data_IF_332237337975
#
_entry.id   IF_332237337975
#
_cell.length_a   1.000
_cell.length_b   1.000
_cell.length_c   1.000
_cell.angle_alpha   90.00
_cell.angle_beta   90.00
_cell.angle_gamma   90.00
#
_symmetry.space_group_name_H-M   'P 1'
#
loop_
_entity.id
_entity.type
_entity.pdbx_description
1 polymer ?
#
# COMPACT_ATOMS: atom_id res chain seq x y z
N UNK A 1 -14.67 -33.13 13.51
CA UNK A 1 -15.47 -33.40 12.80
C UNK A 1 -15.51 -33.88 11.51
N UNK A 2 -16.59 -35.09 10.93
CA UNK A 2 -16.47 -35.25 9.90
C UNK A 2 -16.96 -34.68 8.64
N UNK A 3 -16.78 -35.10 7.55
CA UNK A 3 -17.24 -34.44 6.23
C UNK A 3 -18.76 -34.52 6.20
N UNK A 4 -19.36 -35.27 6.32
CA UNK A 4 -20.53 -35.17 6.11
C UNK A 4 -21.41 -34.26 7.20
N UNK A 5 -20.73 -34.22 8.56
CA UNK A 5 -21.30 -33.18 9.48
C UNK A 5 -20.75 -31.95 9.05
N UNK A 6 -19.33 -31.70 8.37
CA UNK A 6 -19.15 -29.99 8.18
C UNK A 6 -20.40 -29.75 6.43
N UNK A 7 -20.27 -30.98 6.05
CA UNK A 7 -21.05 -30.87 4.77
C UNK A 7 -22.49 -30.11 5.20
N UNK A 8 -23.47 -30.78 6.18
CA UNK A 8 -24.50 -30.39 6.95
C UNK A 8 -24.68 -28.92 7.51
N UNK A 9 -24.08 -28.64 8.08
CA UNK A 9 -23.53 -27.38 8.16
C UNK A 9 -23.50 -26.39 7.39
N UNK A 10 -22.66 -26.51 6.37
CA UNK A 10 -22.53 -25.16 5.55
C UNK A 10 -23.59 -25.07 4.48
N UNK A 11 -24.07 -26.52 3.87
CA UNK A 11 -25.53 -26.43 3.39
C UNK A 11 -26.61 -25.96 3.99
N UNK A 12 -26.61 -26.15 5.39
CA UNK A 12 -27.97 -25.58 5.77
C UNK A 12 -27.86 -23.95 6.20
N UNK A 13 -26.43 -23.60 6.80
CA UNK A 13 -26.34 -22.16 6.32
C UNK A 13 -26.46 -21.78 5.13
N UNK A 14 -25.55 -21.93 3.69
CA UNK A 14 -25.84 -21.30 2.90
C UNK A 14 -27.84 -21.56 2.71
N UNK A 15 -28.23 -22.09 2.32
CA UNK A 15 -30.01 -22.44 2.42
C UNK A 15 -30.50 -21.27 3.34
N UNK A 16 -30.28 -21.47 4.64
CA UNK A 16 -31.07 -19.89 4.97
C UNK A 16 -30.48 -18.69 4.64
N UNK A 17 -28.60 -18.60 4.13
CA UNK A 17 -28.89 -17.07 3.31
C UNK A 17 -29.69 -17.11 1.84
N UNK A 18 -30.34 -18.55 1.16
CA UNK A 18 -31.15 -18.54 -0.06
C UNK A 18 -32.37 -17.98 0.45
N UNK A 19 -32.84 -18.38 2.05
CA UNK A 19 -34.38 -18.28 2.16
C UNK A 19 -34.14 -16.64 2.64
N UNK A 20 -33.31 -16.30 3.55
CA UNK A 20 -33.17 -15.00 3.37
C UNK A 20 -33.25 -13.70 2.37
N UNK A 21 -32.43 -14.33 0.94
CA UNK A 21 -32.68 -13.58 -0.09
C UNK A 21 -33.68 -13.64 -0.86
N UNK A 22 -34.89 -14.93 -0.83
CA UNK A 22 -35.96 -14.84 -1.57
C UNK A 22 -36.92 -13.74 -0.11
N UNK A 23 -37.14 -13.76 0.88
CA UNK A 23 -37.77 -12.63 1.81
C UNK A 23 -37.29 -11.14 1.61
N UNK A 24 -36.08 -11.23 1.41
CA UNK A 24 -35.47 -9.66 0.80
C UNK A 24 -35.77 -9.50 -0.25
N UNK A 25 -35.79 -9.89 -1.35
CA UNK A 25 -36.31 -9.73 -2.66
C UNK A 25 -38.03 -9.29 -2.70
N UNK A 26 -38.78 -10.48 -2.09
CA UNK A 26 -40.26 -10.21 -2.15
C UNK A 26 -40.69 -8.46 -0.80
N UNK A 27 -39.75 -8.71 -0.16
CA UNK A 27 -39.74 -6.91 0.56
C UNK A 27 -39.44 -6.13 -0.30
N UNK A 28 -38.62 -6.38 -1.20
CA UNK A 28 -38.20 -4.75 -2.00
C UNK A 28 -39.06 -4.88 -3.50
N UNK A 29 -39.59 -5.92 -3.53
CA UNK A 29 -40.77 -5.98 -4.91
C UNK A 29 -41.70 -5.40 -3.97
N UNK A 30 -42.21 -5.74 -2.82
CA UNK A 30 -43.44 -4.87 -2.37
C UNK A 30 -43.53 -3.81 -2.40
N UNK A 31 -42.23 -3.06 -1.91
CA UNK A 31 -42.04 -1.57 -1.52
C UNK A 31 -41.43 -1.15 -3.31
N UNK A 32 -41.61 -1.24 -4.04
CA UNK A 32 -41.27 -1.11 -5.33
C UNK A 32 -39.88 -0.13 -5.65
N UNK A 33 -39.03 -0.89 -4.47
CA UNK A 33 -37.58 -0.23 -4.81
C UNK A 33 -36.39 -0.81 -6.15
N UNK A 34 -35.65 -0.37 -6.07
CA UNK A 34 -34.71 -0.22 -7.54
C UNK A 34 -34.86 -1.51 -7.99
N UNK A 35 -35.12 -1.46 -9.62
CA UNK A 35 -35.05 -3.06 -10.28
C UNK A 35 -33.68 -3.35 -9.95
N UNK A 36 -32.39 -2.32 -10.30
CA UNK A 36 -30.78 -2.78 -9.77
C UNK A 36 -30.61 -3.14 -8.83
N UNK A 37 -31.34 -3.26 -7.47
CA UNK A 37 -31.26 -3.50 -5.99
C UNK A 37 -31.54 -4.85 -6.12
N UNK A 38 -33.07 -5.32 -6.78
CA UNK A 38 -33.29 -6.25 -6.50
C UNK A 38 -32.88 -7.29 -7.41
N UNK A 39 -32.67 -6.82 -8.81
CA UNK A 39 -31.21 -8.10 -9.72
C UNK A 39 -30.08 -8.58 -8.77
N UNK A 40 -29.62 -7.16 -8.22
CA UNK A 40 -28.62 -8.15 -7.16
C UNK A 40 -29.00 -9.46 -6.19
N UNK A 41 -29.87 -8.73 -5.44
CA UNK A 41 -30.24 -9.55 -4.82
C UNK A 41 -30.99 -11.29 -5.59
N UNK A 42 -31.35 -11.26 -6.32
CA UNK A 42 -31.75 -12.41 -7.33
C UNK A 42 -30.66 -12.87 -7.67
N UNK A 43 -29.01 -12.47 -8.35
CA UNK A 43 -28.17 -13.05 -8.50
C UNK A 43 -27.53 -13.71 -7.57
N UNK A 44 -27.02 -12.81 -6.04
CA UNK A 44 -27.00 -13.40 -4.93
C UNK A 44 -27.69 -14.69 -4.53
N UNK A 45 -28.63 -14.51 -4.74
CA UNK A 45 -29.82 -15.61 -4.20
C UNK A 45 -29.72 -16.54 -5.53
N UNK A 46 -29.55 -16.50 -6.58
CA UNK A 46 -28.65 -17.71 -7.33
C UNK A 46 -28.26 -18.39 -7.14
N UNK A 47 -26.72 -17.57 -6.72
CA UNK A 47 -25.32 -18.04 -6.73
C UNK A 47 -25.27 -19.03 -5.27
N UNK A 48 -25.94 -18.11 -4.48
CA UNK A 48 -25.93 -19.29 -2.95
C UNK A 48 -26.52 -20.07 -3.12
N UNK A 49 -27.90 -20.46 -3.94
CA UNK A 49 -28.25 -21.66 -4.45
C UNK A 49 -27.70 -22.63 -4.66
N UNK A 50 -26.70 -22.27 -5.54
CA UNK A 50 -26.04 -23.15 -6.62
C UNK A 50 -24.77 -24.14 -6.15
N UNK A 51 -24.04 -22.84 -4.80
CA UNK A 51 -23.19 -23.24 -3.99
C UNK A 51 -23.96 -24.36 -2.83
N UNK A 52 -24.85 -24.02 -2.27
CA UNK A 52 -25.48 -25.25 -1.75
C UNK A 52 -25.41 -26.04 -2.25
N UNK A 53 -26.17 -26.06 -3.54
CA UNK A 53 -26.00 -27.59 -4.45
C UNK A 53 -24.67 -28.30 -4.44
N UNK A 54 -23.47 -27.34 -4.80
CA UNK A 54 -22.33 -28.48 -4.66
C UNK A 54 -21.94 -28.86 -3.26
N UNK A 55 -22.29 -28.12 -2.31
CA UNK A 55 -21.62 -28.37 -1.12
C UNK A 55 -22.87 -30.09 -0.72
N UNK A 56 -23.93 -29.88 -1.44
CA UNK A 56 -24.82 -31.13 -0.98
C UNK A 56 -24.25 -31.94 -1.41
N UNK A 57 -24.27 -32.02 -2.92
CA UNK A 57 -23.65 -32.94 -4.32
C UNK A 57 -22.00 -33.69 -3.28
N UNK A 58 -21.53 -33.17 -2.24
CA UNK A 58 -20.29 -33.45 -2.32
C UNK A 58 -19.33 -33.03 -3.13
N UNK A 59 -19.02 -31.95 -4.03
CA UNK A 59 -18.23 -31.81 -5.15
C UNK A 59 -17.39 -31.06 -4.37
N UNK A 60 -17.77 -30.50 -3.09
CA UNK A 60 -16.80 -29.06 -2.35
C UNK A 60 -15.71 -30.26 -1.43
N UNK A 61 -16.26 -31.53 -1.41
CA UNK A 61 -15.59 -32.32 0.15
C UNK A 61 -14.52 -32.38 0.37
N UNK A 62 -13.52 -32.23 -1.07
CA UNK A 62 -12.16 -32.20 -0.89
C UNK A 62 -11.48 -30.74 -0.55
N UNK A 63 -12.61 -29.84 -0.26
CA UNK A 63 -12.37 -28.86 -0.14
C UNK A 63 -12.77 -28.17 1.41
N UNK A 64 -13.71 -29.07 1.94
CA UNK A 64 -14.08 -28.81 3.54
C UNK A 64 -13.51 -29.97 4.20
N UNK A 65 -12.90 -31.00 3.47
CA UNK A 65 -12.18 -31.42 4.46
C UNK A 65 -10.12 -30.96 4.39
N UNK A 66 -9.62 -30.74 3.42
CA UNK A 66 -8.57 -29.72 3.80
C UNK A 66 -8.36 -28.44 5.19
N UNK A 67 -9.65 -28.30 5.20
CA UNK A 67 -10.02 -27.10 6.52
C UNK A 67 -8.97 -25.88 6.66
N UNK A 68 -8.12 -26.23 5.49
CA UNK A 68 -6.92 -25.30 5.34
C UNK A 68 -6.92 -24.92 3.95
N UNK A 69 -7.86 -24.60 2.88
CA UNK A 69 -7.81 -24.10 1.78
C UNK A 69 -6.38 -22.64 1.63
N UNK A 70 -5.40 -23.23 1.99
CA UNK A 70 -4.37 -22.36 1.20
C UNK A 70 -4.76 -22.55 0.17
N UNK A 71 -5.23 -21.48 -0.53
CA UNK A 71 -4.99 -21.57 -1.86
C UNK A 71 -3.68 -21.59 -2.31
N UNK A 72 -2.75 -22.64 -3.04
CA UNK A 72 -1.84 -22.91 -3.41
C UNK A 72 -1.92 -21.70 -4.68
N UNK A 73 -1.08 -20.52 -4.52
CA UNK A 73 -1.22 -19.60 -5.26
C UNK A 73 -1.04 -20.57 -6.82
N UNK A 74 -1.87 -20.26 -7.45
CA UNK A 74 -2.04 -21.67 -9.02
C UNK A 74 -0.94 -20.79 -9.61
N UNK A 75 0.14 -21.65 -10.01
CA UNK A 75 1.26 -21.35 -10.62
C UNK A 75 2.28 -21.09 -9.52
N UNK A 76 2.52 -21.47 -8.22
CA UNK A 76 3.59 -21.00 -7.46
C UNK A 76 4.64 -22.09 -8.30
N UNK A 77 5.34 -21.94 -8.99
CA UNK A 77 6.52 -22.95 -9.90
C UNK A 77 7.65 -22.78 -8.10
N UNK A 78 8.42 -23.62 -7.61
CA UNK A 78 9.42 -24.13 -6.94
C UNK A 78 10.59 -23.72 -8.12
N UNK A 79 11.97 -22.72 -7.23
CA UNK A 79 12.86 -22.64 -8.97
C UNK A 79 13.66 -23.86 -8.82
N UNK A 80 13.56 -25.06 -8.09
CA UNK A 80 13.52 -26.17 -8.65
C UNK A 80 13.53 -26.99 -9.75
N UNK A 81 12.14 -26.94 -10.11
CA UNK A 81 11.79 -27.58 -11.21
C UNK A 81 11.02 -26.92 -12.87
N UNK A 82 11.16 -25.91 -12.35
CA UNK A 82 10.86 -24.81 -13.49
C UNK A 82 11.26 -23.32 -13.63
N UNK A 83 12.68 -23.33 -14.41
CA UNK A 83 13.19 -22.10 -13.87
C UNK A 83 13.65 -21.76 -15.28
N UNK A 84 13.14 -20.46 -15.61
CA UNK A 84 14.21 -19.22 -16.44
C UNK A 84 14.80 -18.50 -16.13
N UNK A 85 16.16 -17.91 -16.79
CA UNK A 85 16.97 -16.79 -16.51
C UNK A 85 16.36 -15.89 -17.58
N UNK A 86 16.15 -15.05 -17.29
CA UNK A 86 16.08 -13.32 -17.80
C UNK A 86 17.27 -12.31 -17.37
N UNK A 87 17.57 -12.01 -18.34
CA UNK A 87 18.68 -11.23 -18.46
C UNK A 87 18.01 -9.77 -19.04
N UNK A 88 18.79 -8.71 -17.38
CA UNK A 88 17.60 -7.62 -17.20
C UNK A 88 18.35 -6.72 -18.78
N UNK A 89 19.13 -7.06 -18.76
CA UNK A 89 19.57 -5.80 -19.94
C UNK A 89 19.40 -5.99 -21.18
N UNK A 90 18.45 -7.33 -22.03
CA UNK A 90 17.86 -7.26 -22.85
C UNK A 90 16.45 -7.00 -22.74
N UNK A 91 15.84 -6.20 -21.67
CA UNK A 91 14.37 -5.88 -21.15
C UNK A 91 14.56 -4.64 -21.48
N UNK A 92 13.45 -3.88 -22.15
CA UNK A 92 13.28 -2.43 -22.03
C UNK A 92 13.05 -2.19 -20.33
N UNK A 93 13.55 -0.94 -20.09
CA UNK A 93 13.40 -0.21 -18.90
C UNK A 93 11.98 -0.30 -18.07
N UNK A 94 10.98 -0.23 -19.02
CA UNK A 94 9.30 -0.97 -18.56
C UNK A 94 9.39 -2.41 -17.90
N UNK A 95 9.89 -2.68 -18.69
CA UNK A 95 10.18 -4.45 -18.05
C UNK A 95 10.66 -4.59 -16.98
N UNK A 96 12.19 -4.22 -16.72
CA UNK A 96 12.75 -4.34 -15.25
C UNK A 96 12.12 -3.20 -14.55
N UNK A 97 11.72 -2.05 -14.42
CA UNK A 97 11.09 -1.98 -13.79
C UNK A 97 9.50 -2.38 -12.95
N UNK A 98 8.47 -3.50 -14.08
CA UNK A 98 7.91 -4.17 -13.29
C UNK A 98 8.49 -5.06 -12.70
N UNK A 99 9.09 -6.07 -13.20
CA UNK A 99 10.23 -7.04 -12.47
C UNK A 99 10.67 -6.64 -10.94
N UNK A 100 11.33 -5.58 -11.33
CA UNK A 100 11.84 -5.32 -9.82
C UNK A 100 10.89 -4.71 -9.03
N UNK A 101 10.04 -3.71 -9.36
CA UNK A 101 8.75 -3.15 -8.64
C UNK A 101 8.06 -3.94 -7.86
N UNK A 102 7.39 -5.23 -8.47
CA UNK A 102 6.84 -6.64 -8.12
C UNK A 102 7.56 -7.75 -7.56
N UNK A 103 8.78 -7.43 -7.36
CA UNK A 103 9.47 -8.80 -6.80
C UNK A 103 9.90 -8.24 -5.05
N UNK A 104 9.60 -7.10 -5.23
CA UNK A 104 10.31 -6.31 -3.97
C UNK A 104 9.23 -5.33 -3.36
N UNK A 105 7.99 -5.95 -3.79
CA UNK A 105 6.52 -4.96 -3.15
C UNK A 105 6.05 -6.10 -1.83
N UNK A 106 5.19 -5.82 -1.18
CA UNK A 106 5.05 -4.09 -0.71
C UNK A 106 5.96 -3.41 -0.36
N UNK A 107 6.27 -2.40 -0.38
CA UNK A 107 6.85 -1.06 0.07
C UNK A 107 6.66 0.32 0.75
N UNK A 108 6.63 0.78 2.05
CA UNK A 108 6.48 2.12 2.17
C UNK A 108 6.06 2.98 1.37
N UNK A 109 5.34 3.88 1.53
CA UNK A 109 5.01 5.25 0.57
C UNK A 109 4.29 6.31 1.59
N UNK A 110 5.75 6.70 1.92
CA UNK A 110 5.75 7.99 2.90
C UNK A 110 5.11 9.07 1.70
N UNK A 111 4.92 10.21 2.30
CA UNK A 111 4.88 11.95 1.82
C UNK A 111 6.14 12.51 2.64
N UNK A 112 7.07 12.95 1.40
CA UNK A 112 8.12 13.50 1.81
C UNK A 112 8.38 15.18 1.54
N UNK A 113 8.41 15.81 3.02
CA UNK A 113 8.07 17.53 2.75
C UNK A 113 9.64 17.98 2.87
N UNK A 114 9.92 18.82 1.90
CA UNK A 114 11.40 19.39 1.64
C UNK A 114 10.94 21.24 1.47
N UNK A 115 11.88 22.18 1.53
CA UNK A 115 11.65 23.35 0.92
C UNK A 115 12.73 23.88 0.60
N UNK A 116 11.91 24.48 -0.32
CA UNK A 116 13.40 25.13 -1.62
C UNK A 116 14.02 26.35 -0.77
N UNK A 117 15.27 26.75 -1.55
CA UNK A 117 15.63 27.89 -0.58
C UNK A 117 14.80 29.26 -0.55
N UNK A 118 13.97 29.81 -1.56
CA UNK A 118 12.90 30.88 -1.49
C UNK A 118 11.45 30.39 -0.57
N UNK A 119 12.02 29.12 0.49
CA UNK A 119 10.89 28.99 0.89
C UNK A 119 9.60 28.41 0.62
N UNK A 120 8.96 28.21 -0.30
CA UNK A 120 8.17 26.92 -0.87
C UNK A 120 8.69 25.92 -1.09
N UNK A 121 7.13 25.60 0.21
CA UNK A 121 6.96 24.01 0.97
C UNK A 121 6.88 22.89 -0.55
N UNK A 122 7.40 21.70 -0.86
CA UNK A 122 7.45 20.89 -1.69
C UNK A 122 6.76 19.48 -0.79
N UNK A 123 5.95 18.59 -0.94
CA UNK A 123 5.10 17.66 -0.67
C UNK A 123 5.07 16.27 -1.80
N UNK A 124 6.15 15.63 -1.75
CA UNK A 124 5.92 14.36 -2.81
C UNK A 124 6.24 12.90 -1.94
N UNK A 125 5.07 11.59 -2.83
CA UNK A 125 5.18 10.56 -2.52
C UNK A 125 6.69 9.90 -2.75
N UNK A 126 6.95 9.10 -1.67
CA UNK A 126 8.42 8.25 -2.14
C UNK A 126 8.40 7.02 -1.84
N UNK A 127 8.54 5.85 -2.60
CA UNK A 127 8.57 4.34 -2.28
C UNK A 127 9.67 4.06 -2.66
N UNK A 128 11.12 4.73 -2.56
CA UNK A 128 12.16 3.94 -2.85
C UNK A 128 12.64 4.48 -1.38
N UNK A 129 12.33 4.43 -0.09
CA UNK A 129 12.94 4.35 1.63
C UNK A 129 12.91 3.52 1.99
N UNK A 130 13.67 3.27 2.65
CA UNK A 130 14.57 2.53 3.72
C UNK A 130 15.54 2.86 4.74
N UNK A 131 15.23 1.97 5.88
CA UNK A 131 16.25 1.86 6.93
C UNK A 131 17.42 1.24 6.56
N UNK A 132 18.45 2.00 7.06
CA UNK A 132 20.08 1.28 6.34
C UNK A 132 20.94 1.41 7.82
N UNK A 133 20.56 2.08 9.19
CA UNK A 133 21.42 1.94 9.62
C UNK A 133 20.34 2.31 11.28
N UNK A 134 20.53 1.70 12.60
CA UNK A 134 20.05 2.13 13.75
C UNK A 134 20.72 2.51 14.60
N UNK A 135 21.93 2.79 14.55
CA UNK A 135 23.02 3.63 15.44
C UNK A 135 24.18 4.18 14.48
N UNK A 136 24.00 5.23 13.77
CA UNK A 136 23.16 6.04 14.36
C UNK A 136 21.82 5.97 13.20
N UNK A 137 20.90 6.68 13.57
CA UNK A 137 19.38 6.15 12.97
C UNK A 137 19.68 6.90 12.00
N UNK A 138 19.59 5.75 10.71
CA UNK A 138 19.82 6.05 9.23
C UNK A 138 19.10 5.96 8.22
N UNK A 139 17.98 6.76 7.29
CA UNK A 139 17.31 6.17 6.15
C UNK A 139 17.77 6.37 4.91
N UNK A 140 17.94 5.66 4.04
CA UNK A 140 18.07 6.35 2.28
C UNK A 140 16.69 6.78 1.80
N UNK A 141 16.28 7.33 0.38
CA UNK A 141 15.28 7.27 -0.58
C UNK A 141 16.50 8.08 -1.64
N UNK A 142 16.00 7.00 -2.74
CA UNK A 142 16.41 7.26 -4.05
C UNK A 142 15.48 7.91 -5.04
N UNK A 143 16.15 9.14 -5.31
CA UNK A 143 15.69 10.22 -5.76
C UNK A 143 15.87 10.60 -7.41
N UNK A 144 15.04 9.63 -8.58
CA UNK A 144 15.21 9.94 -9.63
C UNK A 144 14.83 10.93 -10.55
N UNK A 145 15.66 11.40 -11.81
CA UNK A 145 15.01 12.52 -12.42
C UNK A 145 13.79 11.89 -13.12
N UNK A 146 13.39 12.82 -14.10
CA UNK A 146 12.51 12.72 -14.76
C UNK A 146 12.72 12.15 -16.57
N UNK A 147 12.12 11.55 -17.33
CA UNK A 147 12.75 10.76 -18.77
C UNK A 147 13.37 12.32 -19.52
N UNK A 148 13.00 13.50 -19.18
CA UNK A 148 13.69 14.82 -19.63
C UNK A 148 14.60 15.24 -18.94
N UNK A 149 15.44 14.54 -17.74
CA UNK A 149 16.78 14.91 -16.90
C UNK A 149 16.21 16.04 -15.98
N UNK A 150 14.83 15.96 -15.92
CA UNK A 150 14.15 17.05 -14.37
C UNK A 150 14.60 16.23 -13.70
N UNK A 151 15.35 17.27 -12.59
CA UNK A 151 15.06 16.56 -11.24
C UNK A 151 13.90 16.74 -10.28
N UNK A 152 13.44 16.06 -9.57
CA UNK A 152 12.53 16.35 -8.54
C UNK A 152 13.08 17.35 -7.86
N UNK A 153 11.91 17.62 -7.02
CA UNK A 153 11.95 19.44 -6.60
C UNK A 153 12.40 18.61 -5.01
N UNK A 154 12.12 17.54 -4.67
CA UNK A 154 12.80 16.94 -3.10
C UNK A 154 14.26 16.85 -3.35
N UNK A 155 14.56 16.21 -4.81
CA UNK A 155 16.40 16.72 -4.78
C UNK A 155 17.25 18.18 -5.03
N UNK A 156 15.85 18.59 -5.49
CA UNK A 156 16.63 20.28 -5.37
C UNK A 156 16.95 20.64 -4.59
N UNK A 157 15.58 20.47 -3.76
CA UNK A 157 15.72 21.45 -2.14
C UNK A 157 16.59 20.71 -1.63
N UNK A 158 17.05 19.28 -1.29
CA UNK A 158 17.34 18.86 -0.54
C UNK A 158 19.28 19.14 -0.70
N UNK A 159 19.78 19.27 -1.96
CA UNK A 159 20.86 19.66 -2.93
C UNK A 159 21.39 21.45 -2.74
N UNK A 160 20.24 22.15 -2.98
CA UNK A 160 20.52 23.37 -2.68
C UNK A 160 20.72 23.89 -1.18
N UNK A 161 20.45 23.46 -0.72
CA UNK A 161 20.31 23.52 0.99
C UNK A 161 21.23 22.91 1.61
N UNK A 162 21.95 21.72 0.94
CA UNK A 162 23.23 21.10 1.19
C UNK A 162 23.33 20.58 2.55
N UNK A 163 23.96 19.74 2.86
CA UNK A 163 24.10 19.32 4.13
C UNK A 163 23.78 19.98 5.41
N UNK A 164 22.85 19.45 6.37
CA UNK A 164 22.70 19.31 7.66
C UNK A 164 20.61 19.71 7.25
N UNK A 165 20.64 20.02 5.81
CA UNK A 165 19.37 20.60 5.73
C UNK A 165 17.90 19.59 5.60
N UNK A 166 17.01 20.07 6.55
CA UNK A 166 16.04 19.52 7.26
C UNK A 166 14.51 18.76 6.00
N UNK A 167 14.11 17.75 6.23
CA UNK A 167 12.95 17.03 5.68
C UNK A 167 11.88 16.49 6.60
N UNK A 168 10.53 16.05 6.50
CA UNK A 168 9.78 15.77 7.15
C UNK A 168 9.42 14.44 6.48
N UNK A 169 9.28 13.63 6.76
CA UNK A 169 8.57 11.95 6.56
C UNK A 169 7.28 11.58 7.33
N UNK A 170 6.28 11.47 6.76
CA UNK A 170 5.10 11.70 7.21
C UNK A 170 4.63 10.27 6.95
N UNK A 171 4.63 8.97 7.75
CA UNK A 171 4.48 7.48 7.21
C UNK A 171 2.52 7.62 7.88
N UNK A 172 1.63 7.46 6.82
CA UNK A 172 0.66 7.24 6.49
C UNK A 172 -0.65 6.57 6.96
N UNK A 173 -1.39 6.51 7.17
CA UNK A 173 -2.43 4.99 7.65
C UNK A 173 -3.13 4.96 6.43
N UNK A 174 -3.38 3.57 6.37
CA UNK A 174 -4.02 2.90 5.04
C UNK A 174 -5.68 3.38 5.25
N UNK A 175 -5.95 4.80 4.53
CA UNK A 175 -6.92 5.24 4.68
C UNK A 175 -7.26 5.21 3.54
N UNK A 176 -8.81 5.69 2.87
CA UNK A 176 -8.87 6.40 1.25
C UNK A 176 -7.98 7.68 1.09
N UNK A 177 -8.45 8.49 2.46
CA UNK A 177 -8.00 9.99 2.55
C UNK A 177 -6.27 9.82 2.09
N UNK A 178 -5.58 9.10 2.94
CA UNK A 178 -4.09 8.78 3.03
C UNK A 178 -3.96 8.64 1.30
N UNK A 179 -4.60 7.59 0.59
CA UNK A 179 -4.36 7.11 -1.23
C UNK A 179 -4.83 8.30 -1.94
N UNK A 180 -5.65 9.11 -1.38
CA UNK A 180 -5.83 10.50 -2.36
C UNK A 180 -4.53 11.19 -2.13
N UNK A 181 -4.14 11.37 -0.90
CA UNK A 181 -2.91 12.56 -0.85
C UNK A 181 -2.07 12.24 -0.99
N UNK A 182 -1.55 10.94 -1.43
CA UNK A 182 -0.34 10.01 -2.28
C UNK A 182 -0.50 10.77 -4.07
N UNK A 183 -2.05 10.33 -4.31
CA UNK A 183 -2.29 11.14 -5.69
C UNK A 183 -2.48 12.03 -6.01
N UNK A 184 -3.18 13.05 -5.05
CA UNK A 184 -2.96 14.35 -5.34
C UNK A 184 -1.15 15.38 -5.14
N UNK A 185 -0.59 14.91 -4.52
CA UNK A 185 0.80 15.65 -3.80
C UNK A 185 1.98 14.70 -5.17
N UNK A 186 1.18 13.40 -6.18
CA UNK A 186 2.11 13.44 -6.92
C UNK A 186 1.98 14.17 -8.33
N UNK A 187 1.29 14.66 -8.16
CA UNK A 187 0.69 15.47 -10.01
C UNK A 187 2.19 16.64 -10.07
N UNK A 188 2.47 16.64 -10.85
CA UNK A 188 3.06 18.15 -11.20
C UNK A 188 2.22 19.31 -11.20
N UNK A 189 3.40 19.99 -10.41
CA UNK A 189 2.75 21.30 -10.41
C UNK A 189 4.13 22.23 -10.63
N UNK A 190 3.93 23.34 -10.81
CA UNK A 190 5.15 24.36 -11.00
C UNK A 190 6.37 24.09 -10.05
N UNK A 191 7.25 24.35 -9.68
CA UNK A 191 8.44 24.44 -8.88
C UNK A 191 7.96 25.56 -7.78
N UNK A 192 7.27 26.90 -8.52
CA UNK A 192 7.16 28.21 -6.94
C UNK A 192 5.74 27.56 -6.49
N UNK A 193 4.65 26.58 -6.91
CA UNK A 193 3.78 26.09 -6.14
C UNK A 193 4.12 25.00 -5.07
N UNK A 194 3.04 24.86 -4.46
CA UNK A 194 3.22 23.91 -2.79
C UNK A 194 2.11 22.95 -3.01
N UNK A 195 2.66 21.39 -3.30
CA UNK A 195 1.56 20.24 -3.52
C UNK A 195 0.72 20.05 -1.91
N UNK A 196 1.09 21.44 -1.29
CA UNK A 196 0.31 21.25 -0.13
C UNK A 196 -1.21 22.05 -0.07
N UNK A 197 -1.32 22.80 -1.32
CA UNK A 197 -2.43 23.42 -1.57
C UNK A 197 -3.62 22.71 -2.31
N UNK A 198 -2.93 21.10 -2.43
CA UNK A 198 -3.86 19.84 -3.16
C UNK A 198 -4.33 18.94 -2.14
N UNK A 199 -4.10 19.00 -1.11
CA UNK A 199 -4.59 18.51 -0.09
C UNK A 199 -5.59 19.79 1.15
N UNK A 200 -6.61 18.39 1.57
CA UNK A 200 -8.19 19.53 2.15
C UNK A 200 -7.69 18.90 3.79
N UNK A 201 -6.20 19.17 4.57
CA UNK A 201 -6.27 19.06 5.84
C UNK A 201 -5.99 19.98 6.43
N UNK A 202 -6.01 20.05 7.83
CA UNK A 202 -5.29 20.99 8.60
C UNK A 202 -3.59 20.71 8.68
N UNK A 203 -3.09 21.75 8.63
CA UNK A 203 -2.18 21.99 9.29
C UNK A 203 -1.29 22.22 10.33
N UNK A 204 -0.22 21.30 10.90
CA UNK A 204 -0.18 21.41 12.22
C UNK A 204 1.66 22.41 12.14
N UNK A 205 1.26 23.72 12.43
CA UNK A 205 2.34 24.83 12.30
C UNK A 205 3.34 25.11 13.34
N UNK A 206 4.16 24.24 13.81
CA UNK A 206 4.99 24.04 15.27
C UNK A 206 6.04 24.07 14.93
N UNK A 207 6.57 24.01 13.45
CA UNK A 207 8.47 24.32 13.06
C UNK A 207 8.78 25.21 11.91
N UNK A 208 9.83 24.68 11.52
CA UNK A 208 9.43 25.93 9.98
C UNK A 208 9.13 24.66 8.66
N UNK A 209 8.64 23.81 9.17
CA UNK A 209 8.08 22.44 8.17
C UNK A 209 6.33 22.23 8.86
N UNK A 210 5.72 22.28 8.23
CA UNK A 210 3.86 21.98 8.74
C UNK A 210 4.35 20.59 8.66
N UNK A 211 3.17 20.15 9.71
CA UNK A 211 3.17 18.70 10.17
C UNK A 211 1.91 18.25 9.27
N UNK A 212 1.71 17.56 8.87
CA UNK A 212 0.89 16.66 7.96
C UNK A 212 -0.08 15.74 9.25
N UNK A 213 -1.30 16.52 9.60
CA UNK A 213 -2.07 16.06 10.85
C UNK A 213 -2.93 14.70 10.88
N UNK A 214 -3.39 14.45 9.75
CA UNK A 214 -3.89 12.71 9.03
C UNK A 214 -2.67 11.83 9.27
N UNK A 215 -1.49 12.20 9.31
CA UNK A 215 -0.14 10.88 9.40
C UNK A 215 0.00 10.55 11.19
N UNK A 216 0.23 9.27 10.83
CA UNK A 216 -0.04 8.36 12.09
C UNK A 216 1.34 8.36 12.66
N UNK A 217 2.65 9.03 11.93
CA UNK A 217 3.94 9.56 12.77
C UNK A 217 4.51 10.20 11.35
N UNK A 218 5.98 11.57 12.10
CA UNK A 218 6.76 11.64 11.17
C UNK A 218 7.85 11.66 12.11
N UNK A 219 8.56 11.80 10.66
CA UNK A 219 10.07 11.59 11.04
C UNK A 219 10.55 12.96 10.77
N UNK A 220 11.14 13.45 11.68
CA UNK A 220 12.17 14.65 11.42
C UNK A 220 13.58 14.20 10.76
N UNK A 221 14.10 14.82 10.15
CA UNK A 221 15.18 14.36 8.76
C UNK A 221 15.98 15.27 9.10
N UNK A 222 17.55 14.98 8.96
CA UNK A 222 18.60 15.96 8.11
C UNK A 222 19.29 14.93 6.99
N UNK A 223 19.62 15.97 6.20
CA UNK A 223 20.11 15.32 4.92
C UNK A 223 21.97 15.26 5.72
N UNK A 224 22.46 13.90 5.20
CA UNK A 224 23.62 13.66 5.44
C UNK A 224 24.89 14.18 4.56
N UNK A 225 24.22 12.97 3.53
CA UNK A 225 24.89 12.97 1.87
C UNK A 225 23.58 12.87 0.82
N UNK A 226 24.44 12.97 -0.75
CA UNK A 226 23.33 12.59 -1.38
C UNK A 226 25.02 12.11 -2.78
N UNK A 227 24.55 10.61 -2.93
CA UNK A 227 25.65 10.31 -3.71
C UNK A 227 24.22 10.07 -4.84
N UNK A 228 25.33 10.27 -6.70
CA UNK A 228 24.76 9.74 -7.74
C UNK A 228 24.77 8.29 -7.73
N UNK A 229 24.03 7.40 -8.13
CA UNK A 229 23.92 5.64 -8.17
C UNK A 229 24.99 5.70 -9.70
N UNK A 230 25.55 4.51 -9.42
CA UNK A 230 26.33 4.17 -10.52
C UNK A 230 25.91 3.66 -11.69
N UNK A 231 26.35 3.36 -12.81
CA UNK A 231 25.83 2.25 -13.67
C UNK A 231 25.35 3.91 -14.58
N UNK A 232 25.29 5.37 -14.82
CA UNK A 232 24.67 5.75 -15.57
C UNK A 232 23.32 6.20 -15.12
N UNK A 233 22.98 5.80 -14.26
CA UNK A 233 21.25 6.22 -13.25
C UNK A 233 20.97 7.14 -12.97
N UNK A 234 20.05 7.58 -13.72
CA UNK A 234 19.67 9.06 -13.30
C UNK A 234 18.71 9.31 -11.76
N UNK A 235 19.36 8.45 -10.99
CA UNK A 235 18.69 8.81 -9.77
C UNK A 235 19.51 9.24 -8.73
N UNK A 236 19.62 9.77 -7.39
CA UNK A 236 20.87 10.27 -6.43
C UNK A 236 20.21 9.25 -5.46
N UNK A 237 21.13 8.93 -4.67
CA UNK A 237 20.60 8.45 -3.39
C UNK A 237 20.55 9.42 -2.06
N UNK A 238 19.74 9.87 -1.19
CA UNK A 238 20.26 10.49 -0.01
C UNK A 238 20.39 9.77 0.67
N UNK A 239 20.80 9.79 1.72
CA UNK A 239 21.33 9.80 2.96
C UNK A 239 20.63 10.92 4.50
N UNK A 240 19.75 9.90 4.88
CA UNK A 240 19.01 10.91 6.14
C UNK A 240 19.55 10.56 6.97
N UNK A 241 19.61 11.06 8.31
CA UNK A 241 19.60 10.88 9.32
C UNK A 241 18.34 11.23 10.53
N UNK A 242 17.54 10.69 11.16
CA UNK A 242 16.56 10.60 11.68
C UNK A 242 16.77 11.51 13.26
N UNK A 243 16.12 12.15 13.75
CA UNK A 243 16.67 13.49 14.17
C UNK A 243 15.39 12.84 16.03
N UNK A 244 14.33 12.73 15.69
CA UNK A 244 13.23 12.82 16.01
C UNK A 244 12.36 11.80 15.72
N UNK A 245 11.02 11.59 16.17
CA UNK A 245 9.92 10.82 16.06
C UNK A 245 8.63 11.80 16.50
N UNK A 246 7.80 12.28 15.75
CA UNK A 246 6.57 12.57 16.29
C UNK A 246 5.04 11.87 15.95
N UNK A 247 4.52 11.30 17.16
CA UNK A 247 3.45 10.93 16.95
C UNK A 247 2.64 10.98 18.35
N UNK A 248 1.08 11.05 17.84
CA UNK A 248 0.15 10.93 19.00
C UNK A 248 0.51 9.60 19.93
N UNK A 249 0.90 8.49 19.65
CA UNK A 249 0.84 7.25 20.27
C UNK A 249 2.27 6.88 20.66
N UNK A 250 2.90 5.98 21.40
CA UNK A 250 3.87 5.17 21.49
C UNK A 250 4.37 4.26 20.57
N UNK A 251 5.23 3.69 20.76
CA UNK A 251 5.39 2.11 19.41
C UNK A 251 4.02 1.50 19.55
N UNK A 252 4.08 0.76 20.70
CA UNK A 252 2.31 -0.29 20.67
C UNK A 252 1.59 0.14 19.91
N UNK A 253 0.88 1.36 20.65
CA UNK A 253 -0.04 1.85 19.82
C UNK A 253 -0.03 2.29 18.43
N UNK A 254 1.00 2.72 17.40
CA UNK A 254 1.17 2.47 16.32
C UNK A 254 1.56 0.98 16.07
N UNK A 255 1.49 0.11 16.41
CA UNK A 255 1.21 -1.49 15.47
C UNK A 255 0.65 -1.74 15.42
N UNK A 256 -0.53 -1.20 16.37
CA UNK A 256 -2.07 -1.59 15.65
C UNK A 256 -2.73 -0.81 14.39
N UNK A 257 -2.25 0.02 13.78
CA UNK A 257 -2.38 0.67 12.92
C UNK A 257 -2.07 0.24 11.64
N UNK A 258 -2.62 0.16 10.45
CA UNK A 258 -2.64 -0.54 9.44
C UNK A 258 -1.81 0.68 8.52
N UNK A 259 -0.47 0.55 8.02
CA UNK A 259 0.07 1.48 7.17
C UNK A 259 0.20 1.53 5.98
N UNK A 260 -0.21 2.38 4.78
CA UNK A 260 -0.12 2.63 3.48
C UNK A 260 1.55 2.61 3.10
N UNK A 261 0.62 1.52 2.12
CA UNK A 261 1.99 0.84 1.31
C UNK A 261 1.32 0.90 -0.31
N UNK A 262 2.90 0.85 -1.08
CA UNK A 262 2.74 0.32 -2.73
C UNK A 262 2.36 -1.15 -2.62
N UNK A 263 1.33 -1.32 -2.83
CA UNK A 263 0.98 -2.85 -3.15
C UNK A 263 1.29 -3.48 -4.64
N UNK A 264 1.39 -2.52 -5.20
CA UNK A 264 1.21 -2.93 -7.14
C UNK A 264 2.21 -1.64 -7.30
N UNK A 265 2.45 -1.55 -8.87
CA UNK A 265 3.31 -0.06 -9.73
C UNK A 265 2.24 0.56 -9.25
N UNK A 266 0.80 0.30 -9.48
CA UNK A 266 0.11 2.02 -9.25
C UNK A 266 -1.07 1.56 -8.58
N UNK A 267 -0.84 0.54 -7.11
CA UNK A 267 -1.94 0.02 -6.33
C UNK A 267 -1.27 0.31 -4.77
N UNK A 268 -2.25 1.01 -4.29
CA UNK A 268 -2.18 1.27 -2.59
C UNK A 268 -2.93 0.50 -1.87
N UNK A 269 -2.55 -0.13 -0.64
CA UNK A 269 -3.27 -1.63 0.06
C UNK A 269 -2.60 -1.15 1.76
N UNK A 270 -3.04 -2.12 2.49
CA UNK A 270 -2.56 -2.14 4.21
C UNK A 270 -1.34 -2.81 4.23
N UNK A 271 -0.76 -2.27 4.86
CA UNK A 271 0.25 -3.08 5.39
C UNK A 271 0.27 -4.56 5.50
N UNK A 272 -0.69 -4.81 5.93
CA UNK A 272 -1.44 -6.45 6.28
C UNK A 272 -2.65 -6.59 5.77
N UNK A 273 -2.87 -7.96 5.02
CA UNK A 273 -4.28 -8.24 4.57
C UNK A 273 -4.78 -9.19 5.96
N UNK A 274 -6.66 -8.82 6.31
CA UNK A 274 -7.16 -8.77 6.59
C UNK A 274 -7.28 -11.02 7.15
N UNK A 275 -6.13 -11.77 5.85
CA UNK A 275 -6.34 -13.16 6.32
C UNK A 275 -4.72 -13.32 7.12
N UNK A 276 -4.57 -13.30 8.20
CA UNK A 276 -3.41 -12.68 8.86
C UNK A 276 -2.77 -14.12 8.55
N UNK A 277 -1.81 -14.36 7.86
CA UNK A 277 -0.40 -15.48 8.20
C UNK A 277 0.24 -14.53 8.97
N UNK A 278 0.76 -14.68 10.00
CA UNK A 278 1.37 -14.00 11.10
C UNK A 278 2.57 -15.40 11.53
N UNK A 279 3.87 -14.93 11.10
CA UNK A 279 5.05 -15.99 11.88
C UNK A 279 5.67 -15.14 12.79
N UNK A 280 6.32 -15.30 13.68
CA UNK A 280 7.32 -14.77 14.52
C UNK A 280 8.15 -15.39 14.35
N UNK A 281 9.02 -14.51 14.36
CA UNK A 281 10.83 -14.88 14.45
C UNK A 281 11.76 -14.36 15.12
N UNK A 282 12.42 -15.17 16.07
CA UNK A 282 13.36 -15.25 17.02
C UNK A 282 15.06 -14.71 16.16
N UNK A 283 15.16 -13.44 16.62
CA UNK A 283 16.67 -12.81 16.30
C UNK A 283 17.22 -12.99 17.21
#
# INVERSE_FOLDING_TARGET
>A
MDIAQRREIVSRFLRRCVTYADASIERKKSRNEDPSDISNWENYRQFTSFSASEVESGELDTWLEEGDYRAEPNGFFALSENRESFNLEDMSHEERRNWLAFLLMPRPIPLVATMSANGVHNLAPMSSIGVVSNSPPLITISLSKSREGKERDTLVNLRSQGIGSSCMIFILPATLESAKNVQLTSSKIPADESEWILIDEELIIETEMPILSSAMAALRCKLIEIHPLPGGSLASLAILQVESIISSNNYSGLNDIQKLMQVDFNKLGPSSSKNDWNFEVDY
#
